data_IF_260620700573
#
_entry.id   IF_260620700573
#
_cell.length_a   1.000
_cell.length_b   1.000
_cell.length_c   1.000
_cell.angle_alpha   90.00
_cell.angle_beta   90.00
_cell.angle_gamma   90.00
#
_symmetry.space_group_name_H-M   'P 1'
#
loop_
_entity.id
_entity.type
_entity.pdbx_description
1 polymer ?
#
# COMPACT_ATOMS: atom_id res chain seq x y z
N UNK A 1 -1.49 -12.18 -19.81
CA UNK A 1 -2.63 -10.85 -19.71
C UNK A 1 -2.52 -10.23 -19.75
N UNK A 2 -1.69 -9.07 -18.99
CA UNK A 2 -1.36 -8.18 -19.42
C UNK A 2 -0.75 -7.93 -20.66
N UNK A 3 0.16 -8.18 -21.04
CA UNK A 3 -0.03 -7.86 -22.94
C UNK A 3 -1.46 -7.81 -23.72
N UNK A 4 -1.71 -8.59 -23.30
CA UNK A 4 -3.34 -8.84 -24.66
C UNK A 4 -3.75 -7.94 -24.13
N UNK A 5 -4.38 -7.39 -23.13
CA UNK A 5 -5.02 -6.42 -22.31
C UNK A 5 -4.39 -4.96 -23.19
N UNK A 6 -3.33 -4.87 -22.85
CA UNK A 6 -2.27 -3.44 -23.79
C UNK A 6 -2.50 -3.28 -24.94
N UNK A 7 -2.43 -4.77 -25.80
CA UNK A 7 -3.21 -4.53 -26.99
C UNK A 7 -4.27 -4.38 -27.56
N UNK A 8 -5.41 -5.16 -26.70
CA UNK A 8 -6.70 -5.17 -27.14
C UNK A 8 -7.12 -3.39 -26.83
N UNK A 9 -6.99 -3.47 -25.68
CA UNK A 9 -7.25 -2.06 -25.05
C UNK A 9 -6.52 -0.83 -25.79
N UNK A 10 -5.23 -0.89 -25.96
CA UNK A 10 -4.33 0.03 -27.08
C UNK A 10 -4.79 0.21 -28.29
N UNK A 11 -5.21 -0.81 -29.01
CA UNK A 11 -5.48 -0.53 -30.19
C UNK A 11 -6.90 0.08 -30.55
N UNK A 12 -8.24 -0.34 -29.74
CA UNK A 12 -9.11 0.18 -29.73
C UNK A 12 -9.34 1.78 -29.11
N UNK A 13 -8.25 2.13 -28.29
CA UNK A 13 -8.18 3.41 -27.85
C UNK A 13 -7.21 4.50 -29.08
N UNK A 14 -6.33 3.44 -29.75
CA UNK A 14 -5.44 4.27 -30.76
C UNK A 14 -6.42 4.66 -31.76
N UNK A 15 -7.52 3.72 -32.29
CA UNK A 15 -8.45 3.60 -33.31
C UNK A 15 -9.47 4.77 -33.08
N UNK A 16 -9.65 4.87 -31.63
CA UNK A 16 -10.66 5.90 -31.06
C UNK A 16 -10.08 7.50 -31.56
N UNK A 17 -8.81 7.39 -30.73
CA UNK A 17 -7.26 8.49 -31.10
C UNK A 17 -7.32 8.74 -32.89
N UNK A 18 -7.35 7.77 -33.28
CA UNK A 18 -7.54 8.18 -34.93
C UNK A 18 -8.82 9.41 -35.64
N UNK A 19 -10.17 8.36 -35.16
CA UNK A 19 -11.41 9.03 -35.05
C UNK A 19 -11.28 10.21 -34.64
N UNK A 20 -10.99 10.94 -33.50
CA UNK A 20 -10.67 11.93 -32.70
C UNK A 20 -9.77 12.80 -33.41
N UNK A 21 -8.68 12.43 -34.01
CA UNK A 21 -8.04 13.13 -34.62
C UNK A 21 -8.75 13.82 -35.91
N UNK A 22 -8.89 13.00 -36.80
CA UNK A 22 -9.71 13.18 -37.82
C UNK A 22 -10.73 14.65 -37.58
N UNK A 23 -11.57 14.26 -36.29
CA UNK A 23 -12.52 15.55 -35.98
C UNK A 23 -11.54 16.57 -35.98
N UNK A 24 -10.49 17.12 -35.11
CA UNK A 24 -9.61 17.45 -34.82
C UNK A 24 -9.32 18.56 -36.03
N UNK A 25 -8.57 17.94 -37.21
CA UNK A 25 -8.25 18.21 -38.43
C UNK A 25 -9.44 18.61 -38.81
N UNK A 26 -11.18 18.02 -39.21
CA UNK A 26 -12.25 18.94 -39.63
C UNK A 26 -12.55 20.34 -39.08
N UNK A 27 -11.96 20.47 -37.71
CA UNK A 27 -11.90 21.55 -36.84
C UNK A 27 -11.08 22.75 -37.03
N UNK A 28 -9.86 22.49 -38.12
CA UNK A 28 -8.91 23.20 -38.64
C UNK A 28 -7.37 23.31 -37.86
N UNK A 29 -7.66 22.16 -37.10
CA UNK A 29 -6.27 21.68 -36.71
C UNK A 29 -5.35 21.23 -37.67
N UNK A 30 -3.75 21.71 -37.25
CA UNK A 30 -2.77 21.29 -37.94
C UNK A 30 -2.19 20.91 -37.29
N UNK A 31 -0.75 20.10 -37.61
CA UNK A 31 0.65 19.38 -36.97
C UNK A 31 1.15 20.92 -36.30
N UNK A 32 1.50 21.83 -37.26
CA UNK A 32 2.15 22.66 -36.66
C UNK A 32 1.41 23.77 -36.08
N UNK A 33 0.16 23.87 -35.83
CA UNK A 33 -0.45 24.84 -35.14
C UNK A 33 -1.44 23.74 -34.12
N UNK A 34 -1.37 23.16 -33.66
CA UNK A 34 -1.77 22.13 -32.60
C UNK A 34 -3.01 22.78 -31.69
N UNK A 35 -1.97 23.82 -30.85
CA UNK A 35 -2.00 24.75 -29.58
C UNK A 35 -2.00 25.94 -29.98
N UNK A 36 -1.71 26.21 -31.58
CA UNK A 36 -1.33 28.04 -31.63
C UNK A 36 -2.79 29.02 -31.51
N UNK A 37 -2.82 29.86 -30.69
CA UNK A 37 -3.82 30.67 -30.67
C UNK A 37 -4.61 30.28 -29.48
N UNK A 38 -4.04 28.95 -29.13
CA UNK A 38 -5.17 28.59 -27.85
C UNK A 38 -4.84 27.87 -27.09
N UNK A 39 -4.20 28.69 -25.84
CA UNK A 39 -3.53 28.44 -25.07
C UNK A 39 -4.69 27.46 -24.17
N UNK A 40 -6.06 28.51 -23.77
CA UNK A 40 -6.95 27.32 -22.64
C UNK A 40 -6.83 25.77 -22.98
N UNK A 41 -6.81 25.39 -24.27
CA UNK A 41 -7.61 24.03 -24.62
C UNK A 41 -6.03 23.09 -24.31
N UNK A 42 -4.64 23.64 -24.38
CA UNK A 42 -3.05 23.03 -24.34
C UNK A 42 -3.49 23.29 -23.00
N UNK A 43 -3.70 24.01 -22.12
CA UNK A 43 -3.66 24.04 -20.34
C UNK A 43 -4.96 22.96 -19.96
N UNK A 44 -6.12 22.68 -20.55
CA UNK A 44 -7.73 21.91 -20.37
C UNK A 44 -6.27 20.84 -20.50
N UNK A 45 -5.71 20.13 -21.74
CA UNK A 45 -5.20 18.94 -22.00
C UNK A 45 -4.17 18.76 -21.02
N UNK A 46 -3.33 19.39 -21.00
CA UNK A 46 -1.89 19.43 -19.54
C UNK A 46 -2.57 19.10 -18.44
N UNK A 47 -3.57 19.79 -17.87
CA UNK A 47 -4.62 19.66 -17.20
C UNK A 47 -5.03 18.31 -16.67
N UNK A 48 -5.81 17.79 -17.53
CA UNK A 48 -6.42 16.61 -17.50
C UNK A 48 -4.93 15.18 -17.06
N UNK A 49 -4.46 15.67 -18.30
CA UNK A 49 -3.18 14.41 -17.82
C UNK A 49 -2.49 14.41 -16.81
N UNK A 50 -2.15 15.90 -16.27
CA UNK A 50 -1.78 15.93 -14.73
C UNK A 50 -2.71 15.40 -13.95
N UNK A 51 -4.16 15.49 -14.15
CA UNK A 51 -5.32 14.98 -13.08
C UNK A 51 -5.29 13.03 -13.09
N UNK A 52 -5.03 12.80 -14.66
CA UNK A 52 -5.18 11.27 -14.55
C UNK A 52 -3.81 11.17 -13.95
N UNK A 53 -3.29 11.65 -13.99
CA UNK A 53 -1.30 11.12 -13.28
C UNK A 53 -1.54 11.10 -11.60
N UNK A 54 -2.15 12.37 -11.03
CA UNK A 54 -2.52 12.35 -9.83
C UNK A 54 -3.54 11.46 -9.54
N UNK A 55 -4.16 10.86 -10.20
CA UNK A 55 -5.38 10.00 -9.98
C UNK A 55 -4.96 8.66 -9.85
N UNK A 56 -4.07 8.04 -11.34
CA UNK A 56 -2.88 7.04 -11.01
C UNK A 56 -2.59 6.85 -10.15
N UNK A 57 -1.89 7.68 -9.14
CA UNK A 57 -0.67 7.53 -8.63
C UNK A 57 -1.48 7.40 -6.98
N UNK A 58 -2.68 7.90 -6.65
CA UNK A 58 -3.63 8.38 -5.52
C UNK A 58 -4.50 7.07 -5.81
N UNK A 59 -5.32 6.85 -6.51
CA UNK A 59 -6.21 5.89 -6.49
C UNK A 59 -5.66 4.58 -5.84
N UNK A 60 -4.91 3.98 -5.87
CA UNK A 60 -4.74 2.34 -5.62
C UNK A 60 -4.32 2.58 -4.23
N UNK A 61 -3.59 3.48 -3.38
CA UNK A 61 -3.56 3.83 -1.90
C UNK A 61 -4.81 4.11 -1.23
N UNK A 62 -5.61 4.15 -1.80
CA UNK A 62 -7.37 4.79 -0.70
C UNK A 62 -7.22 3.48 0.10
N UNK A 63 -7.82 3.86 1.28
CA UNK A 63 -7.86 2.85 2.29
C UNK A 63 -9.70 1.99 2.23
N UNK A 64 -10.47 2.93 1.31
CA UNK A 64 -11.57 2.29 0.63
C UNK A 64 -11.88 1.08 -0.43
N UNK A 65 -10.80 1.03 -0.94
CA UNK A 65 -10.49 -0.05 -1.74
C UNK A 65 -10.20 -1.62 -1.12
N UNK A 66 -10.86 -2.23 -1.81
CA UNK A 66 -10.57 -4.03 -1.52
C UNK A 66 -8.89 -4.16 -1.67
N UNK A 67 -8.51 -4.91 -0.44
CA UNK A 67 -7.11 -5.16 -0.57
C UNK A 67 -6.58 -5.54 -1.42
N UNK A 68 -7.04 -6.69 -2.69
CA UNK A 68 -7.06 -7.12 -3.69
C UNK A 68 -6.63 -5.67 -4.80
N UNK A 69 -7.12 -4.94 -5.00
CA UNK A 69 -7.36 -3.50 -5.77
C UNK A 69 -5.86 -2.76 -5.54
N UNK A 70 -5.70 -2.66 -3.79
CA UNK A 70 -4.72 -2.10 -3.27
C UNK A 70 -3.33 -2.70 -3.85
N UNK A 71 -3.54 -3.63 -4.15
CA UNK A 71 -2.03 -4.77 -4.30
C UNK A 71 -1.77 -4.75 -5.89
N UNK A 72 -2.85 -4.54 -6.35
CA UNK A 72 -2.69 -4.70 -8.01
C UNK A 72 -2.84 -3.76 -8.61
N UNK A 73 -3.49 -2.28 -7.98
CA UNK A 73 -3.94 -0.89 -8.59
C UNK A 73 -3.03 -0.25 -9.33
N UNK A 74 -1.51 -0.24 -8.96
CA UNK A 74 -0.07 -0.06 -9.64
C UNK A 74 -0.16 -0.53 -10.70
N UNK A 75 -0.28 -1.73 -10.81
CA UNK A 75 -0.39 -2.42 -12.04
C UNK A 75 -1.05 -1.90 -13.13
N UNK A 76 -2.06 -2.05 -12.74
CA UNK A 76 -3.93 -1.83 -13.43
C UNK A 76 -3.50 -0.17 -13.89
N UNK A 77 -2.88 1.04 -12.81
CA UNK A 77 -2.45 2.14 -13.50
C UNK A 77 -1.46 2.49 -14.36
N UNK A 78 -0.15 1.72 -14.43
CA UNK A 78 0.66 1.53 -15.42
C UNK A 78 -0.02 1.01 -16.66
N UNK A 79 -0.89 0.34 -16.67
CA UNK A 79 -1.42 -0.39 -17.49
C UNK A 79 -2.55 0.73 -18.50
N UNK A 80 -3.66 1.42 -17.56
CA UNK A 80 -3.72 2.19 -17.80
C UNK A 80 -3.45 3.59 -18.84
N UNK A 81 -2.34 4.06 -18.10
CA UNK A 81 -1.32 4.96 -18.75
C UNK A 81 -0.69 4.81 -19.98
N UNK A 82 -0.66 3.42 -19.87
CA UNK A 82 -0.19 3.08 -21.60
C UNK A 82 -1.02 3.05 -22.31
N UNK A 83 -2.56 2.10 -21.93
CA UNK A 83 -3.34 2.60 -23.39
C UNK A 83 -3.94 3.79 -23.49
N UNK A 84 -3.66 4.82 -22.51
CA UNK A 84 -4.09 6.38 -22.96
C UNK A 84 -2.72 7.00 -24.10
N UNK A 85 -1.71 6.66 -23.64
CA UNK A 85 -0.66 6.75 -24.03
C UNK A 85 -0.51 6.84 -25.83
N UNK A 86 -1.42 5.26 -26.04
CA UNK A 86 -1.48 4.54 -27.47
C UNK A 86 -2.53 5.37 -28.03
N UNK A 87 -3.69 5.71 -27.36
CA UNK A 87 -4.63 6.96 -27.72
C UNK A 87 -4.47 8.06 -28.52
N UNK A 88 -3.56 8.60 -27.34
CA UNK A 88 -3.00 9.95 -27.69
C UNK A 88 -1.84 10.36 -29.10
N UNK A 89 -1.04 8.55 -29.12
CA UNK A 89 -0.29 7.99 -30.36
C UNK A 89 -1.33 8.57 -31.50
N UNK A 90 -2.52 7.84 -31.65
CA UNK A 90 -3.62 7.75 -32.57
C UNK A 90 -3.83 8.95 -32.84
N UNK A 91 -4.10 10.22 -32.20
CA UNK A 91 -4.28 11.38 -32.90
C UNK A 91 -3.14 12.35 -33.41
N UNK A 92 -1.86 12.38 -32.85
CA UNK A 92 -0.78 12.62 -33.48
C UNK A 92 -0.59 12.04 -34.73
N UNK A 93 -0.36 10.52 -34.65
CA UNK A 93 -0.58 10.06 -36.15
C UNK A 93 -1.45 10.93 -37.32
N UNK A 94 -2.61 10.75 -37.01
CA UNK A 94 -3.92 11.05 -37.60
C UNK A 94 -3.51 12.86 -38.15
N UNK A 95 -3.38 13.52 -37.52
CA UNK A 95 -3.63 14.82 -37.61
C UNK A 95 -1.99 15.24 -38.78
N UNK A 96 -1.03 14.65 -38.60
CA UNK A 96 0.31 14.64 -39.11
C UNK A 96 0.17 13.74 -40.26
N UNK A 97 -0.72 12.80 -40.13
CA UNK A 97 -0.75 11.90 -41.35
C UNK A 97 -1.68 13.02 -42.79
N UNK A 98 -2.49 13.79 -41.92
CA UNK A 98 -3.74 14.71 -42.75
C UNK A 98 -2.64 15.97 -42.98
N UNK A 99 -2.28 16.39 -41.91
CA UNK A 99 -1.78 17.77 -42.52
C UNK A 99 -0.43 18.10 -42.88
N UNK A 100 0.46 17.07 -42.18
CA UNK A 100 2.32 17.84 -42.60
C UNK A 100 2.69 15.72 -42.77
N UNK A 101 2.53 15.12 -43.74
CA UNK A 101 3.06 13.73 -43.80
C UNK A 101 4.55 13.67 -43.21
N UNK A 102 5.69 14.49 -43.95
CA UNK A 102 6.74 14.53 -43.60
C UNK A 102 7.04 14.35 -41.94
N UNK A 103 6.34 15.16 -41.46
CA UNK A 103 6.00 14.52 -39.75
C UNK A 103 5.67 13.24 -39.26
N UNK A 104 5.12 12.81 -40.11
CA UNK A 104 4.68 11.19 -39.80
C UNK A 104 5.34 10.10 -39.22
N UNK A 105 6.73 10.32 -39.58
CA UNK A 105 8.12 9.52 -39.20
C UNK A 105 8.50 9.78 -37.98
N UNK A 106 8.11 11.38 -37.52
CA UNK A 106 9.24 11.58 -36.31
C UNK A 106 7.86 11.69 -34.89
N UNK A 107 6.40 11.36 -35.67
CA UNK A 107 5.58 11.09 -34.48
C UNK A 107 5.49 9.46 -33.89
N UNK A 108 6.07 8.85 -35.17
CA UNK A 108 6.11 7.21 -34.90
C UNK A 108 7.02 6.88 -34.24
N UNK A 109 8.50 7.32 -34.53
CA UNK A 109 10.01 7.64 -33.67
C UNK A 109 9.50 8.04 -31.63
N UNK A 110 8.08 9.21 -32.20
CA UNK A 110 8.04 9.71 -30.34
C UNK A 110 7.38 9.18 -29.93
N UNK A 111 6.69 8.39 -30.76
CA UNK A 111 5.48 7.19 -29.86
C UNK A 111 6.11 6.20 -29.40
N UNK A 112 7.16 5.06 -30.39
CA UNK A 112 7.96 4.20 -30.15
C UNK A 112 9.01 4.66 -28.55
N UNK A 113 9.60 5.83 -28.65
CA UNK A 113 10.82 5.90 -27.99
C UNK A 113 9.50 6.28 -26.64
N UNK A 114 8.51 6.63 -26.33
CA UNK A 114 7.57 7.09 -25.16
C UNK A 114 7.18 5.70 -24.82
N UNK A 115 6.59 5.02 -25.48
CA UNK A 115 5.91 3.71 -25.16
C UNK A 115 7.36 2.51 -24.53
N UNK A 116 8.50 2.48 -25.15
CA UNK A 116 9.24 1.96 -24.97
C UNK A 116 10.09 2.64 -23.74
N UNK A 117 10.48 3.43 -23.56
CA UNK A 117 10.96 4.26 -21.83
C UNK A 117 9.46 4.31 -21.22
N UNK A 118 8.54 4.18 -21.43
CA UNK A 118 7.63 3.77 -20.39
C UNK A 118 7.60 2.43 -19.78
N UNK A 119 7.33 1.82 -20.84
CA UNK A 119 7.52 0.17 -20.48
C UNK A 119 8.69 -0.39 -19.85
N UNK A 120 10.08 0.57 -20.61
CA UNK A 120 11.07 -0.17 -19.23
C UNK A 120 10.95 0.53 -17.99
N UNK A 121 10.60 1.93 -17.42
CA UNK A 121 10.22 2.30 -16.18
C UNK A 121 9.66 1.44 -15.53
N UNK A 122 8.61 1.11 -15.74
CA UNK A 122 7.94 0.31 -15.33
C UNK A 122 8.74 -1.14 -14.86
N UNK A 123 8.85 -1.43 -15.56
CA UNK A 123 9.79 -2.93 -16.09
C UNK A 123 10.65 -2.84 -14.82
N UNK A 124 11.28 -1.64 -14.70
CA UNK A 124 12.41 -1.53 -13.93
C UNK A 124 11.95 -1.49 -12.49
N UNK A 125 11.33 -0.26 -12.41
CA UNK A 125 10.23 -0.16 -10.71
C UNK A 125 9.43 -1.13 -10.51
N UNK A 126 8.91 -1.91 -11.16
CA UNK A 126 8.15 -2.97 -10.53
C UNK A 126 8.64 -4.18 -10.56
N UNK A 127 10.40 -4.28 -11.12
CA UNK A 127 11.47 -5.97 -10.92
C UNK A 127 11.11 -6.20 -9.74
N UNK A 128 10.94 -7.39 -9.02
CA UNK A 128 10.81 -7.89 -8.23
C UNK A 128 12.19 -7.79 -7.63
N UNK A 129 12.27 -7.78 -6.44
CA UNK A 129 14.08 -7.97 -5.63
C UNK A 129 14.08 -8.57 -4.71
N UNK A 130 13.26 -10.01 -4.40
CA UNK A 130 13.62 -11.02 -3.54
C UNK A 130 14.38 -12.11 -4.10
N UNK A 131 15.00 -12.23 -5.28
CA UNK A 131 15.78 -12.71 -5.82
C UNK A 131 17.54 -12.63 -5.20
N UNK A 132 17.49 -10.93 -5.07
CA UNK A 132 19.09 -10.69 -4.78
C UNK A 132 18.98 -10.61 -3.10
N UNK A 133 17.85 -10.65 -2.40
CA UNK A 133 17.82 -10.37 -0.83
C UNK A 133 18.98 -11.54 -0.16
N UNK A 134 19.58 -11.37 0.55
CA UNK A 134 20.18 -12.29 1.71
C UNK A 134 19.86 -11.83 3.00
N UNK A 135 19.26 -13.43 3.73
CA UNK A 135 18.39 -13.01 4.71
C UNK A 135 19.80 -12.83 5.93
N UNK A 136 19.49 -11.79 6.80
CA UNK A 136 20.58 -11.24 7.29
C UNK A 136 19.67 -11.11 9.05
N UNK A 137 19.24 -12.23 9.57
CA UNK A 137 19.25 -12.25 11.28
C UNK A 137 20.28 -12.35 12.05
N UNK A 138 19.94 -11.07 12.77
CA UNK A 138 21.03 -10.55 13.38
C UNK A 138 20.44 -11.20 14.85
N UNK A 139 21.82 -11.11 16.40
CA UNK A 139 21.94 -11.97 16.94
C UNK A 139 20.61 -11.98 18.12
N UNK A 140 20.33 -10.07 17.97
CA UNK A 140 19.07 -9.45 18.67
C UNK A 140 17.93 -10.34 18.05
N UNK A 141 17.72 -10.67 17.26
CA UNK A 141 16.23 -11.79 16.77
C UNK A 141 15.32 -10.51 15.65
N UNK A 142 16.09 -9.52 15.39
CA UNK A 142 15.71 -8.48 14.19
C UNK A 142 16.53 -8.68 12.80
N UNK A 143 15.53 -9.04 11.65
CA UNK A 143 16.55 -9.31 10.63
C UNK A 143 16.49 -7.80 10.16
N UNK A 144 18.16 -7.46 9.45
CA UNK A 144 18.64 -6.38 8.86
C UNK A 144 18.09 -6.66 7.95
N UNK A 145 17.42 -5.17 6.75
CA UNK A 145 17.13 -5.50 5.39
C UNK A 145 18.84 -5.33 4.79
N UNK A 146 18.15 -6.14 3.80
CA UNK A 146 19.70 -6.37 2.65
C UNK A 146 19.45 -5.07 1.03
N UNK A 147 18.09 -4.76 1.32
CA UNK A 147 17.68 -3.76 0.10
C UNK A 147 17.26 -2.09 0.91
N UNK A 148 16.80 -1.34 0.11
CA UNK A 148 16.54 -0.36 0.75
C UNK A 148 14.63 -0.28 0.50
N UNK A 149 14.53 -1.58 -0.12
CA UNK A 149 13.26 -1.55 -0.66
C UNK A 149 12.20 -2.88 0.25
N UNK A 150 13.17 -3.54 1.06
CA UNK A 150 12.91 -4.34 1.50
C UNK A 150 12.39 -4.14 3.64
N UNK A 151 12.35 -3.39 3.89
CA UNK A 151 11.79 -2.46 4.98
C UNK A 151 11.24 -3.22 5.48
N UNK A 152 9.59 -3.51 5.05
CA UNK A 152 8.65 -3.70 5.59
C UNK A 152 8.78 -5.24 5.55
N UNK A 153 9.00 -6.21 4.61
CA UNK A 153 9.43 -7.25 4.96
C UNK A 153 10.49 -7.91 5.98
N UNK A 154 11.41 -7.40 6.09
CA UNK A 154 12.51 -7.66 6.65
C UNK A 154 11.46 -7.55 8.30
N UNK A 155 10.94 -6.07 8.73
CA UNK A 155 9.91 -6.11 9.34
C UNK A 155 8.85 -6.59 10.20
N UNK A 156 8.01 -7.44 9.29
CA UNK A 156 7.22 -8.67 8.91
C UNK A 156 7.95 -10.05 9.72
N UNK A 157 9.02 -10.28 9.36
CA UNK A 157 10.05 -11.70 9.23
C UNK A 157 10.68 -11.26 10.82
N UNK A 158 11.05 -10.32 11.33
CA UNK A 158 11.27 -10.05 12.50
C UNK A 158 9.78 -10.17 13.55
N UNK A 159 8.66 -10.08 13.53
CA UNK A 159 7.73 -10.23 13.84
C UNK A 159 7.24 -11.41 13.95
N UNK A 160 6.79 -11.92 12.65
CA UNK A 160 7.09 -14.15 12.44
C UNK A 160 8.08 -14.26 13.30
N UNK A 161 9.34 -13.90 13.55
CA UNK A 161 10.05 -14.72 13.86
C UNK A 161 9.88 -14.66 15.74
N UNK A 162 9.04 -13.70 16.26
CA UNK A 162 8.77 -14.27 17.84
C UNK A 162 7.79 -14.55 17.48
N UNK A 163 6.54 -14.96 16.65
CA UNK A 163 5.75 -16.00 17.02
C UNK A 163 5.90 -17.40 16.53
N UNK A 164 7.83 -17.84 16.38
CA UNK A 164 8.10 -18.93 16.17
C UNK A 164 8.23 -19.15 14.94
N UNK A 165 7.70 -18.58 13.72
CA UNK A 165 7.52 -18.96 12.57
C UNK A 165 8.96 -18.72 11.85
N UNK A 166 9.33 -19.58 11.00
CA UNK A 166 10.38 -19.27 10.07
C UNK A 166 10.04 -18.60 8.88
N UNK A 167 10.22 -17.39 9.02
CA UNK A 167 9.57 -16.41 7.93
C UNK A 167 11.28 -15.43 7.87
N UNK A 168 11.53 -15.44 6.69
CA UNK A 168 12.66 -14.99 6.36
C UNK A 168 12.31 -13.14 5.50
N UNK A 169 13.28 -12.46 5.65
CA UNK A 169 12.89 -11.25 4.63
C UNK A 169 12.68 -11.70 2.81
N UNK A 170 13.73 -12.31 2.64
CA UNK A 170 13.53 -12.82 0.95
C UNK A 170 12.16 -13.61 1.27
N UNK A 171 11.84 -14.48 1.80
CA UNK A 171 10.64 -15.05 1.71
C UNK A 171 9.06 -14.45 1.73
N UNK A 172 9.64 -13.29 3.11
CA UNK A 172 8.07 -12.52 2.78
C UNK A 172 8.01 -11.53 1.85
N UNK A 173 9.13 -11.06 1.39
CA UNK A 173 9.29 -10.50 0.32
C UNK A 173 8.50 -11.00 -1.21
N UNK A 174 9.13 -12.23 -1.28
CA UNK A 174 8.51 -12.82 -2.20
C UNK A 174 6.62 -12.95 -2.48
N UNK A 175 5.91 -13.20 -1.12
CA UNK A 175 5.14 -13.36 -1.31
C UNK A 175 3.61 -12.09 -1.07
N UNK A 176 4.88 -10.98 -0.55
CA UNK A 176 4.39 -9.90 -0.51
C UNK A 176 4.38 -8.94 -2.05
N UNK A 177 4.88 -9.74 -2.96
CA UNK A 177 5.61 -9.04 -4.41
C UNK A 177 6.35 -7.59 -4.42
N UNK A 178 7.06 -8.02 -3.35
CA UNK A 178 8.15 -6.57 -3.15
C UNK A 178 8.82 -6.53 -4.10
N UNK A 179 8.89 -5.10 -4.59
CA UNK A 179 9.52 -4.27 -6.09
C UNK A 179 10.54 -3.47 -5.41
N UNK A 180 10.72 -3.02 -6.53
CA UNK A 180 12.31 -1.40 -6.50
C UNK A 180 11.27 -0.37 -5.86
N UNK A 181 9.74 -0.36 -6.39
CA UNK A 181 9.41 0.65 -4.80
C UNK A 181 9.21 1.01 -3.81
N UNK A 182 9.05 -0.78 -3.16
CA UNK A 182 8.75 -0.99 -1.99
C UNK A 182 7.83 -1.89 -1.84
N UNK A 183 7.18 -1.92 -0.74
CA UNK A 183 5.82 -2.81 0.02
C UNK A 183 5.10 -1.90 0.50
N UNK A 184 3.96 -2.05 0.27
CA UNK A 184 2.24 -1.69 0.84
C UNK A 184 2.39 -2.15 1.83
N UNK A 185 1.28 -1.66 2.60
CA UNK A 185 0.78 -2.60 3.56
C UNK A 185 -0.15 -3.00 3.38
N UNK A 186 -0.85 -3.05 2.81
CA UNK A 186 -2.06 -4.43 2.02
C UNK A 186 -0.93 -5.35 0.99
N UNK A 187 0.42 -5.29 0.49
CA UNK A 187 0.82 -6.43 0.29
C UNK A 187 1.60 -7.17 1.67
N UNK A 188 1.90 -6.93 2.36
CA UNK A 188 2.38 -7.47 3.82
C UNK A 188 1.32 -8.30 4.53
N UNK A 189 -0.16 -7.61 4.35
CA UNK A 189 -0.99 -8.38 4.93
C UNK A 189 -0.98 -9.94 4.15
N UNK A 190 -0.93 -9.55 2.75
CA UNK A 190 -1.28 -10.75 1.63
C UNK A 190 -0.66 -11.55 1.96
N UNK A 191 0.93 -11.15 2.32
CA UNK A 191 2.56 -12.22 2.23
C UNK A 191 1.99 -12.95 3.99
N UNK A 192 1.44 -12.13 4.86
CA UNK A 192 0.91 -12.85 6.52
C UNK A 192 0.20 -13.63 6.36
N UNK A 193 -0.96 -13.10 5.17
CA UNK A 193 -2.10 -14.46 4.55
C UNK A 193 -1.14 -15.78 4.25
N UNK A 194 -0.84 -15.76 3.44
CA UNK A 194 0.01 -16.71 2.45
C UNK A 194 1.20 -17.68 3.77
N UNK A 195 1.92 -17.13 4.98
CA UNK A 195 1.82 -17.44 5.73
C UNK A 195 1.47 -18.03 6.90
N UNK A 196 0.17 -18.53 7.05
CA UNK A 196 -0.86 -19.21 8.02
C UNK A 196 -1.37 -18.26 9.03
N UNK A 197 -0.48 -16.43 9.30
CA UNK A 197 -1.30 -16.09 10.49
C UNK A 197 -2.30 -14.46 9.30
N UNK A 198 -2.75 -13.99 10.12
CA UNK A 198 -3.48 -12.86 9.52
C UNK A 198 -3.14 -11.60 10.27
N UNK A 199 -3.34 -10.30 9.25
CA UNK A 199 -3.51 -8.95 9.65
C UNK A 199 -4.28 -8.16 8.65
N UNK A 200 -4.66 -7.13 9.52
CA UNK A 200 -5.76 -5.92 9.29
C UNK A 200 -4.23 -4.47 9.33
N UNK A 201 -4.78 -4.17 8.31
CA UNK A 201 -4.32 -2.20 8.38
C UNK A 201 -5.16 -1.45 9.60
N UNK A 202 -4.72 -0.83 10.16
CA UNK A 202 -5.27 -0.04 11.25
C UNK A 202 -4.55 1.38 11.51
N UNK A 203 -5.30 2.26 12.15
CA UNK A 203 -4.86 3.91 12.39
C UNK A 203 -5.46 4.18 13.63
N UNK A 204 -5.05 2.90 15.06
CA UNK A 204 -4.92 3.38 15.56
C UNK A 204 -4.27 4.55 17.14
N UNK A 205 -4.78 4.79 18.10
CA UNK A 205 -4.03 5.62 19.05
C UNK A 205 -2.95 4.48 19.81
N UNK A 206 -1.92 5.06 20.68
CA UNK A 206 -1.33 4.54 21.87
C UNK A 206 -1.84 3.74 22.17
N UNK A 207 -2.70 4.15 22.81
CA UNK A 207 -3.79 3.24 24.39
C UNK A 207 -4.13 2.01 22.81
N UNK A 208 -4.63 2.27 22.20
CA UNK A 208 -5.26 1.34 21.12
C UNK A 208 -4.18 0.64 20.71
N UNK A 209 -2.94 0.71 20.38
CA UNK A 209 -2.25 -0.32 20.17
C UNK A 209 -1.22 -1.14 21.60
N UNK A 210 -1.96 -0.82 22.57
CA UNK A 210 -1.44 -1.28 23.61
C UNK A 210 -2.61 -2.17 24.13
N UNK A 211 -3.95 -2.11 23.71
CA UNK A 211 -5.07 -2.72 23.64
C UNK A 211 -5.32 -3.91 23.25
N UNK A 212 -4.94 -3.42 22.60
CA UNK A 212 -4.61 -4.55 20.82
C UNK A 212 -3.52 -5.83 21.36
N UNK A 213 -2.78 -5.08 22.04
CA UNK A 213 -1.83 -6.14 22.18
C UNK A 213 -0.80 -6.92 21.59
N UNK A 214 -0.62 -7.02 20.57
CA UNK A 214 0.16 -8.10 19.55
C UNK A 214 0.93 -7.53 18.83
N UNK A 215 2.23 -7.93 18.71
CA UNK A 215 3.48 -7.05 17.66
C UNK A 215 2.96 -7.25 15.71
N UNK A 216 3.44 -6.47 15.61
CA UNK A 216 3.40 -5.88 14.45
C UNK A 216 3.89 -5.20 13.66
N UNK A 217 3.44 -4.67 12.47
CA UNK A 217 4.38 -3.36 11.64
C UNK A 217 3.49 -1.70 11.67
N UNK A 218 4.54 -1.24 12.06
CA UNK A 218 4.65 0.24 11.86
C UNK A 218 4.92 0.93 10.88
N UNK A 219 4.35 1.90 10.01
CA UNK A 219 4.88 2.91 9.03
C UNK A 219 5.47 4.17 9.89
N UNK A 220 6.67 4.41 9.54
CA UNK A 220 7.30 5.61 10.01
C UNK A 220 7.93 6.40 8.90
N UNK A 221 8.23 7.45 9.64
CA UNK A 221 9.27 8.89 8.23
C UNK A 221 10.29 8.20 9.15
N UNK A 222 11.69 8.60 8.02
CA UNK A 222 12.34 8.51 8.58
C UNK A 222 13.19 9.85 7.72
N UNK A 223 13.55 10.95 8.59
CA UNK A 223 13.71 11.96 8.41
C UNK A 223 15.51 11.97 7.59
N UNK A 224 15.98 11.60 6.46
CA UNK A 224 17.46 11.54 6.32
C UNK A 224 17.79 13.58 5.92
N UNK A 225 17.85 14.11 6.37
CA UNK A 225 18.07 15.70 6.23
C UNK A 225 16.67 16.18 5.96
N UNK A 226 16.37 17.03 4.80
CA UNK A 226 15.48 17.67 4.35
C UNK A 226 14.13 16.62 4.31
N UNK A 227 14.43 15.49 3.32
CA UNK A 227 13.74 14.73 2.84
C UNK A 227 12.59 13.27 3.73
N UNK A 228 11.80 13.66 4.35
CA UNK A 228 11.11 12.14 4.95
C UNK A 228 10.58 11.08 3.42
N UNK A 229 11.41 9.86 3.93
CA UNK A 229 11.19 8.96 3.10
C UNK A 229 10.30 7.98 4.36
N UNK A 230 9.50 7.19 3.58
CA UNK A 230 8.65 6.19 4.37
C UNK A 230 9.47 4.61 4.67
N UNK A 231 9.47 4.66 6.28
CA UNK A 231 9.74 3.62 6.44
C UNK A 231 9.06 2.12 6.91
N UNK A 232 9.72 0.91 7.29
CA UNK A 232 8.89 0.25 8.00
C UNK A 232 9.59 -0.37 9.32
N UNK A 233 8.57 -0.44 10.32
CA UNK A 233 9.68 -1.14 11.55
C UNK A 233 8.51 -2.15 12.05
N UNK A 234 9.04 -2.77 12.85
CA UNK A 234 8.78 -4.46 13.67
C UNK A 234 7.80 -3.94 15.26
N UNK A 235 6.95 -3.37 15.82
CA UNK A 235 6.65 -3.26 16.94
C UNK A 235 6.73 -4.52 18.08
N UNK A 236 7.66 -4.55 18.83
CA UNK A 236 7.98 -6.00 19.65
C UNK A 236 7.29 -5.97 20.67
N UNK A 237 7.05 -4.43 21.31
CA UNK A 237 6.72 -4.28 22.93
C UNK A 237 6.02 -2.74 22.66
N UNK A 238 5.23 -2.30 23.67
CA UNK A 238 4.62 -1.23 23.89
C UNK A 238 4.18 -1.31 25.41
N UNK A 239 4.57 0.23 26.28
CA UNK A 239 3.72 -0.03 27.42
C UNK A 239 3.52 1.26 27.68
N UNK A 240 3.21 2.03 29.10
CA UNK A 240 2.93 3.35 28.79
C UNK A 240 3.31 4.80 28.39
N UNK A 241 4.83 4.33 28.76
CA UNK A 241 5.96 5.43 28.04
C UNK A 241 6.65 4.87 27.33
N UNK A 242 7.15 3.62 26.49
CA UNK A 242 7.91 3.23 25.64
C UNK A 242 7.21 2.27 24.62
N UNK A 243 7.90 2.11 23.51
CA UNK A 243 7.77 1.31 22.54
C UNK A 243 8.85 0.64 22.73
N UNK A 244 8.92 -0.49 22.25
CA UNK A 244 10.09 -1.09 22.04
C UNK A 244 10.02 -1.59 20.11
N UNK A 245 10.87 -0.97 19.48
CA UNK A 245 10.95 -1.30 18.03
C UNK A 245 12.34 -2.04 17.54
N UNK A 246 12.20 -3.01 16.21
CA UNK A 246 13.38 -3.66 15.64
C UNK A 246 13.28 -2.84 14.05
N UNK A 247 14.39 -1.83 13.98
CA UNK A 247 14.58 -1.44 13.03
C UNK A 247 15.45 -2.10 12.14
N UNK A 248 14.82 -2.76 10.96
CA UNK A 248 15.90 -3.94 9.97
C UNK A 248 16.48 -2.79 9.29
N UNK A 249 16.59 -1.58 9.14
CA UNK A 249 17.89 -0.57 8.18
C UNK A 249 19.27 -1.04 9.13
N UNK A 250 19.07 -0.50 10.47
CA UNK A 250 20.17 -1.31 11.16
C UNK A 250 20.30 -2.39 11.84
N UNK A 251 19.05 -2.90 11.68
CA UNK A 251 18.97 -4.48 12.10
C UNK A 251 19.32 -4.61 13.93
N UNK A 252 18.48 -3.55 14.51
CA UNK A 252 18.81 -3.07 15.88
C UNK A 252 17.97 -3.15 16.72
N UNK A 253 17.18 -3.05 17.82
CA UNK A 253 16.24 -2.85 18.62
C UNK A 253 16.13 -1.50 18.96
N UNK A 254 15.13 -0.50 19.29
CA UNK A 254 15.05 0.93 19.87
C UNK A 254 14.20 0.79 20.68
N UNK A 255 14.44 1.16 22.06
CA UNK A 255 13.68 1.96 22.61
C UNK A 255 13.26 3.55 22.64
N UNK A 256 11.68 3.28 21.98
CA UNK A 256 11.31 4.77 22.18
C UNK A 256 10.16 5.30 22.91
N UNK A 257 10.51 6.62 23.03
CA UNK A 257 9.32 7.04 24.53
C UNK A 257 7.95 7.65 23.19
N UNK A 258 7.17 8.15 23.81
CA UNK A 258 5.69 8.34 23.45
C UNK A 258 5.87 9.34 22.48
N UNK A 259 6.90 10.15 22.66
CA UNK A 259 7.06 11.54 22.07
C UNK A 259 7.38 11.41 20.88
N UNK A 260 8.74 10.98 21.13
CA UNK A 260 9.84 10.70 20.02
C UNK A 260 9.11 9.57 18.72
N UNK A 261 8.25 8.75 19.51
CA UNK A 261 7.78 7.69 18.25
C UNK A 261 6.33 8.79 17.26
N UNK A 262 6.00 9.42 18.35
CA UNK A 262 4.43 10.03 17.85
C UNK A 262 5.06 11.15 16.58
N UNK A 263 6.61 11.35 16.79
CA UNK A 263 7.14 12.59 15.68
C UNK A 263 7.50 12.03 14.45
N UNK A 264 7.45 10.52 14.39
CA UNK A 264 7.77 10.05 13.28
C UNK A 264 6.98 8.88 12.56
N UNK A 265 6.12 8.86 13.88
CA UNK A 265 4.47 7.67 13.43
C UNK A 265 4.08 8.20 12.14
N UNK A 266 3.75 7.27 11.24
CA UNK A 266 2.77 7.65 10.27
C UNK A 266 1.22 7.13 10.69
N UNK A 267 1.17 6.59 11.69
CA UNK A 267 0.00 5.97 12.04
C UNK A 267 -0.43 5.16 11.67
N UNK A 268 0.13 4.37 10.74
CA UNK A 268 -0.08 2.95 10.73
C UNK A 268 0.24 1.86 11.09
N UNK A 269 -0.46 0.61 11.64
CA UNK A 269 -0.26 -0.52 12.31
C UNK A 269 -0.50 -1.52 11.31
N UNK A 270 0.01 -2.43 11.70
CA UNK A 270 -0.30 -3.65 10.82
C UNK A 270 0.00 -5.18 11.84
N UNK A 271 -1.15 -5.40 13.28
CA UNK A 271 -1.21 -6.48 13.92
C UNK A 271 -0.87 -7.35 13.32
N UNK A 272 -0.34 -8.74 13.73
CA UNK A 272 -0.31 -10.33 13.80
C UNK A 272 -0.58 -10.72 14.43
N UNK A 273 -1.69 -11.40 13.78
CA UNK A 273 -2.85 -12.66 14.91
C UNK A 273 -3.07 -14.08 14.04
N UNK A 274 -3.53 -15.06 14.98
CA UNK A 274 -4.17 -16.08 14.03
C UNK A 274 -5.87 -15.82 13.89
N UNK A 275 -6.02 -16.35 12.80
CA UNK A 275 -7.59 -15.96 12.27
C UNK A 275 -8.63 -16.29 13.06
N UNK A 276 -8.22 -17.59 14.32
CA UNK A 276 -9.21 -17.84 15.36
C UNK A 276 -8.85 -16.96 16.26
N UNK A 277 -8.17 -15.67 16.29
CA UNK A 277 -8.25 -14.49 17.93
C UNK A 277 -9.47 -13.53 17.64
N UNK A 278 -9.69 -13.33 16.27
CA UNK A 278 -10.35 -12.42 15.47
C UNK A 278 -12.26 -13.39 15.39
N UNK A 279 -12.33 -14.54 15.90
CA UNK A 279 -13.84 -14.81 15.59
C UNK A 279 -14.80 -14.87 16.62
N UNK A 280 -14.74 -14.23 17.77
CA UNK A 280 -15.39 -14.25 18.59
C UNK A 280 -17.27 -14.57 18.43
N UNK A 281 -17.42 -15.26 19.16
CA UNK A 281 -18.48 -15.60 19.34
C UNK A 281 -19.31 -14.95 20.91
N UNK A 282 -21.19 -14.64 20.14
CA UNK A 282 -21.10 -13.62 21.04
C UNK A 282 -21.18 -14.12 22.92
N UNK A 283 -20.87 -15.46 23.04
CA UNK A 283 -20.36 -15.82 24.22
C UNK A 283 -19.77 -15.61 24.77
N UNK A 284 -18.50 -15.99 23.81
CA UNK A 284 -16.90 -15.29 23.77
C UNK A 284 -16.87 -13.83 24.35
N UNK A 285 -17.80 -13.41 23.82
CA UNK A 285 -17.65 -11.42 23.84
C UNK A 285 -17.99 -11.30 24.74
N UNK A 286 -18.91 -11.77 24.96
CA UNK A 286 -20.31 -11.43 26.38
C UNK A 286 -19.05 -11.66 27.83
N UNK A 287 -18.26 -12.77 27.77
CA UNK A 287 -17.23 -13.09 28.80
C UNK A 287 -16.75 -12.25 29.18
N UNK A 288 -16.04 -11.98 27.78
CA UNK A 288 -14.54 -10.72 27.89
C UNK A 288 -15.26 -9.53 28.06
N UNK A 289 -16.67 -9.23 27.62
CA UNK A 289 -17.23 -7.59 28.31
C UNK A 289 -17.28 -8.20 29.61
N UNK A 290 -17.70 -9.11 30.30
CA UNK A 290 -18.20 -8.97 31.59
C UNK A 290 -16.70 -8.92 32.27
N UNK A 291 -15.54 -9.70 32.17
CA UNK A 291 -14.51 -9.72 32.86
C UNK A 291 -13.89 -8.57 32.66
N UNK A 292 -14.21 -7.35 32.03
CA UNK A 292 -13.51 -6.12 31.82
C UNK A 292 -14.73 -5.02 32.24
N UNK A 293 -15.58 -5.53 33.25
CA UNK A 293 -16.31 -4.94 33.75
C UNK A 293 -18.04 -3.93 33.19
N UNK A 294 -18.11 -4.70 31.50
CA UNK A 294 -19.28 -4.79 30.94
C UNK A 294 -20.51 -5.25 31.14
N UNK A 295 -21.43 -5.35 32.08
CA UNK A 295 -22.36 -6.43 32.26
C UNK A 295 -23.82 -5.94 32.14
N UNK A 296 -24.22 -4.97 31.22
CA UNK A 296 -25.72 -4.58 31.47
C UNK A 296 -26.83 -5.31 31.03
N UNK A 297 -26.27 -7.23 30.44
CA UNK A 297 -27.17 -7.83 30.33
C UNK A 297 -27.58 -7.72 29.18
N UNK A 298 -26.98 -6.53 28.27
CA UNK A 298 -27.52 -6.23 26.44
C UNK A 298 -25.76 -6.49 26.12
N UNK A 299 -25.65 -7.56 24.83
CA UNK A 299 -24.46 -7.64 24.18
C UNK A 299 -23.66 -6.21 23.54
N UNK A 300 -25.32 -5.87 22.46
CA UNK A 300 -24.71 -4.33 22.21
C UNK A 300 -24.90 -3.40 22.49
N UNK A 301 -25.36 -2.67 24.15
CA UNK A 301 -25.19 -2.07 24.70
C UNK A 301 -23.48 -2.35 25.29
N UNK A 302 -23.15 -3.24 25.66
CA UNK A 302 -21.88 -3.65 26.41
C UNK A 302 -20.65 -3.33 25.07
N UNK A 303 -20.75 -3.06 24.13
CA UNK A 303 -20.02 -3.31 23.28
C UNK A 303 -20.43 -1.88 22.61
N UNK A 304 -21.28 -1.31 22.74
CA UNK A 304 -21.38 0.10 22.41
C UNK A 304 -20.47 0.99 23.60
N UNK A 305 -20.64 0.81 25.16
CA UNK A 305 -20.11 1.21 25.67
C UNK A 305 -18.74 1.03 25.94
N UNK A 306 -18.50 -0.10 24.90
CA UNK A 306 -16.53 -0.65 25.33
C UNK A 306 -15.83 -0.25 24.34
N UNK A 307 -17.05 0.44 23.49
CA UNK A 307 -16.58 1.08 21.74
C UNK A 307 -16.47 2.89 22.30
N UNK A 308 -17.50 3.38 23.16
CA UNK A 308 -16.99 4.68 23.94
C UNK A 308 -15.62 5.12 24.34
N UNK A 309 -15.59 3.91 25.41
CA UNK A 309 -14.43 3.85 25.90
C UNK A 309 -13.60 3.75 25.43
N UNK A 310 -13.04 3.32 24.94
CA UNK A 310 -12.10 2.78 24.01
C UNK A 310 -12.02 4.14 22.59
N UNK A 311 -12.89 5.10 22.93
CA UNK A 311 -12.36 6.06 21.91
C UNK A 311 -12.92 5.69 20.05
N UNK A 312 -13.46 4.08 20.09
CA UNK A 312 -13.93 4.01 18.67
C UNK A 312 -14.82 4.57 17.99
N UNK A 313 -15.21 3.56 16.76
CA UNK A 313 -16.76 4.35 16.13
C UNK A 313 -17.51 3.13 16.75
N UNK A 314 -18.73 3.96 17.42
CA UNK A 314 -19.43 2.83 17.74
C UNK A 314 -20.51 2.48 16.66
N UNK A 315 -20.41 1.24 16.99
CA UNK A 315 -21.26 0.45 15.81
C UNK A 315 -22.53 -0.28 16.87
N UNK A 316 -21.87 -0.99 17.79
CA UNK A 316 -22.48 -1.91 18.45
C UNK A 316 -22.49 -3.29 18.04
N UNK A 317 -21.71 -3.13 16.92
CA UNK A 317 -21.73 -4.74 16.18
C UNK A 317 -19.73 -5.20 16.69
N UNK A 318 -19.04 -6.06 16.56
CA UNK A 318 -18.24 -7.05 16.30
C UNK A 318 -17.49 -6.70 15.48
N UNK A 319 -17.13 -5.62 15.24
CA UNK A 319 -16.43 -5.26 13.91
C UNK A 319 -15.05 -5.37 14.28
N UNK A 320 -13.92 -5.79 13.09
CA UNK A 320 -12.57 -6.34 13.56
C UNK A 320 -12.18 -5.20 14.16
N UNK A 321 -11.87 -4.55 14.29
CA UNK A 321 -11.44 -3.54 15.77
C UNK A 321 -11.75 -3.90 17.15
N UNK A 322 -13.21 -4.03 16.84
CA UNK A 322 -13.84 -3.95 18.16
C UNK A 322 -13.43 -5.83 18.64
N UNK A 323 -13.00 -6.22 17.50
CA UNK A 323 -12.54 -8.25 18.32
C UNK A 323 -11.09 -7.81 18.78
N UNK A 324 -10.39 -7.14 18.30
CA UNK A 324 -9.04 -7.03 18.45
C UNK A 324 -9.08 -6.73 19.64
N UNK A 325 -9.60 -5.52 20.07
CA UNK A 325 -9.40 -4.80 21.11
C UNK A 325 -10.17 -5.43 22.79
N UNK A 326 -10.77 -6.26 21.94
CA UNK A 326 -11.54 -7.22 22.90
C UNK A 326 -10.79 -8.38 23.40
N UNK A 327 -10.30 -9.37 22.59
CA UNK A 327 -9.42 -10.09 22.77
C UNK A 327 -8.00 -9.94 23.34
N UNK A 328 -7.46 -8.87 23.31
CA UNK A 328 -6.28 -8.49 23.77
C UNK A 328 -5.69 -8.81 24.62
N UNK A 329 -6.72 -8.32 25.99
CA UNK A 329 -6.42 -8.53 27.11
C UNK A 329 -6.44 -10.18 27.87
N UNK A 330 -6.70 -10.81 26.79
CA UNK A 330 -7.34 -12.16 27.02
C UNK A 330 -6.15 -13.26 25.97
N UNK A 331 -5.47 -12.63 25.28
CA UNK A 331 -4.88 -13.54 24.80
C UNK A 331 -4.12 -14.69 24.92
N UNK A 332 -3.49 -15.78 24.72
CA UNK A 332 -3.29 -16.79 24.69
C UNK A 332 -2.12 -17.62 24.24
N UNK A 333 -1.22 -18.25 24.05
CA UNK A 333 -0.22 -19.30 23.43
C UNK A 333 0.24 -17.93 22.48
N UNK A 334 0.12 -16.52 22.48
CA UNK A 334 0.91 -15.71 21.12
C UNK A 334 1.44 -14.91 21.83
N UNK A 335 2.53 -14.02 20.86
CA UNK A 335 3.56 -13.11 21.44
C UNK A 335 2.20 -12.12 21.73
N UNK A 336 2.60 -11.21 23.10
CA UNK A 336 2.02 -9.80 23.35
C UNK A 336 3.19 -8.40 23.04
N UNK A 337 2.78 -7.43 23.28
CA UNK A 337 3.18 -6.20 23.24
C UNK A 337 3.67 -5.83 24.87
N UNK A 338 3.07 -6.68 26.23
CA UNK A 338 3.43 -6.20 27.43
C UNK A 338 4.32 -6.72 27.87
N UNK A 339 4.95 -7.67 26.78
CA UNK A 339 6.14 -8.89 27.21
C UNK A 339 5.91 -9.55 28.11
N UNK A 340 4.75 -9.91 28.08
CA UNK A 340 4.38 -11.21 28.95
C UNK A 340 4.21 -12.55 28.32
#
# INVERSE_FOLDING_TARGET
MEILLTLVLGSALFVWGMRFGKALVRSGVTANDLFKGRNSIALLFLGFYLGLLLLALNLPQMPVLPIDWRVHGMRVTWTLLRVMLMGVCGIGFTVSWLTARSQVIAVILIGLLGLGGFTSAEAYFLAPIYADLIDNLRPNGVFRQTSDSSCAPAALATVLKRWGMDATESSVARLAGTSRLGTSMPQLIVAARALGVNAIELRPTWEQMQQINRPGVLSISLATGAIKRPHAVALLAINDSVAIIGDPAPGKIFYLDRATLARFWLKEYVPIFRSTDILLSDKQAIDYLTKLGYNSGNLRTDIERFQTDNKMKVSGKLDRMTELMLSGAFLEGVPRLDGK
#
